data_IF_097432384674
#
_entry.id   IF_097432384674
#
_cell.length_a   1.000
_cell.length_b   1.000
_cell.length_c   1.000
_cell.angle_alpha   90.00
_cell.angle_beta   90.00
_cell.angle_gamma   90.00
#
_symmetry.space_group_name_H-M   'P 1'
#
loop_
_entity.id
_entity.type
_entity.pdbx_description
1 polymer ?
#
# COMPACT_ATOMS: atom_id res chain seq x y z
N UNK A 1 21.20 -28.46 -7.23
CA UNK A 1 22.75 -28.25 -6.02
C UNK A 1 23.33 -29.47 -6.03
N UNK A 2 24.71 -29.58 -7.50
CA UNK A 2 25.35 -30.92 -7.36
C UNK A 2 26.17 -30.54 -6.48
N UNK A 3 27.13 -29.27 -6.56
CA UNK A 3 27.80 -29.40 -5.20
C UNK A 3 28.01 -29.38 -3.84
N UNK A 4 27.17 -29.50 -3.33
CA UNK A 4 26.85 -30.07 -1.70
C UNK A 4 26.50 -31.08 -1.61
N UNK A 5 25.96 -31.87 -2.70
CA UNK A 5 25.56 -33.25 -2.26
C UNK A 5 26.77 -33.80 -2.22
N UNK A 6 28.28 -33.61 -3.64
CA UNK A 6 29.34 -34.56 -3.62
C UNK A 6 30.27 -34.08 -2.48
N UNK A 7 29.99 -32.88 -1.60
CA UNK A 7 30.64 -32.73 -0.09
C UNK A 7 30.22 -33.48 0.90
N UNK A 8 28.91 -33.91 0.45
CA UNK A 8 28.38 -34.52 2.21
C UNK A 8 29.17 -36.25 1.87
N UNK A 9 29.23 -36.47 0.80
CA UNK A 9 29.73 -37.86 0.75
C UNK A 9 31.52 -37.96 1.12
N UNK A 10 32.37 -37.11 1.05
CA UNK A 10 33.07 -36.59 2.03
C UNK A 10 33.59 -36.57 3.13
N UNK A 11 32.26 -36.31 3.64
CA UNK A 11 32.03 -36.13 5.67
C UNK A 11 32.23 -37.43 5.94
N UNK A 12 33.01 -37.61 6.84
CA UNK A 12 33.66 -39.07 8.06
C UNK A 12 32.98 -38.47 9.30
N UNK A 13 32.65 -37.73 9.69
CA UNK A 13 32.00 -37.45 11.16
C UNK A 13 31.44 -36.43 11.36
N UNK A 14 30.17 -36.26 11.46
CA UNK A 14 29.86 -35.19 12.30
C UNK A 14 30.19 -34.04 13.35
N UNK A 15 31.12 -33.98 13.31
CA UNK A 15 32.14 -32.95 14.45
C UNK A 15 33.31 -32.53 13.90
N UNK A 16 33.35 -33.30 11.98
CA UNK A 16 35.14 -32.66 11.32
C UNK A 16 34.47 -31.64 10.99
N UNK A 17 35.87 -30.71 10.99
CA UNK A 17 36.52 -29.55 10.36
C UNK A 17 35.77 -29.24 9.38
N UNK A 18 35.29 -30.30 8.38
CA UNK A 18 34.41 -30.40 6.89
C UNK A 18 33.33 -30.16 7.20
N UNK A 19 32.27 -30.89 7.96
CA UNK A 19 31.43 -30.43 8.57
C UNK A 19 31.12 -29.42 8.55
N UNK A 20 31.63 -28.66 9.51
CA UNK A 20 31.56 -27.65 9.94
C UNK A 20 31.88 -26.22 8.77
N UNK A 21 32.55 -26.49 7.73
CA UNK A 21 32.45 -25.75 6.72
C UNK A 21 31.56 -25.77 5.85
N UNK A 22 30.70 -26.73 5.72
CA UNK A 22 29.69 -27.23 5.35
C UNK A 22 28.29 -26.56 5.42
N UNK A 23 28.15 -26.88 6.90
CA UNK A 23 27.26 -26.18 7.98
C UNK A 23 27.15 -24.35 7.71
N UNK A 24 28.28 -23.72 7.64
CA UNK A 24 28.85 -22.51 7.77
C UNK A 24 28.33 -22.18 6.16
N UNK A 25 28.38 -22.52 5.34
CA UNK A 25 28.14 -22.35 4.09
C UNK A 25 26.64 -22.69 3.43
N UNK A 26 26.05 -23.56 4.00
CA UNK A 26 24.63 -23.77 3.85
C UNK A 26 23.62 -22.86 4.46
N UNK A 27 23.97 -22.42 5.99
CA UNK A 27 23.64 -21.59 6.97
C UNK A 27 23.92 -19.90 5.90
N UNK A 28 25.07 -19.75 5.29
CA UNK A 28 24.87 -18.45 4.89
C UNK A 28 24.30 -18.34 3.61
N UNK A 29 24.00 -19.29 3.05
CA UNK A 29 22.94 -19.66 1.86
C UNK A 29 21.44 -19.69 1.90
N UNK A 30 20.99 -20.27 3.27
CA UNK A 30 20.08 -20.23 3.88
C UNK A 30 19.38 -18.58 4.50
N UNK A 31 20.35 -17.97 4.71
CA UNK A 31 20.29 -16.93 5.56
C UNK A 31 19.98 -15.68 4.37
N UNK A 32 20.86 -15.66 2.94
CA UNK A 32 20.57 -15.30 1.93
C UNK A 32 19.15 -15.31 0.93
N UNK A 33 19.18 -16.39 0.91
CA UNK A 33 17.34 -17.14 0.57
C UNK A 33 16.44 -16.48 1.58
N UNK A 34 17.00 -16.24 2.75
CA UNK A 34 15.54 -15.74 3.78
C UNK A 34 15.87 -14.35 3.61
N UNK A 35 16.54 -13.90 3.16
CA UNK A 35 16.61 -12.37 2.94
C UNK A 35 15.98 -12.05 1.83
N UNK A 36 15.97 -12.81 0.48
CA UNK A 36 15.72 -12.43 -0.51
C UNK A 36 14.05 -12.72 -0.49
N UNK A 37 13.61 -13.75 0.47
CA UNK A 37 11.75 -13.74 0.52
C UNK A 37 11.37 -12.86 1.30
N UNK A 38 12.15 -11.96 2.19
CA UNK A 38 11.76 -10.94 2.92
C UNK A 38 11.64 -10.15 2.39
N UNK A 39 12.90 -9.43 1.31
CA UNK A 39 12.22 -8.49 0.17
C UNK A 39 11.09 -8.61 -1.32
N UNK A 40 11.01 -9.75 -0.95
CA UNK A 40 9.90 -10.06 -2.35
C UNK A 40 8.23 -10.41 -0.93
N UNK A 41 8.75 -10.95 -0.55
CA UNK A 41 7.69 -10.63 0.39
C UNK A 41 7.13 -8.71 0.86
N UNK A 42 7.71 -7.81 1.08
CA UNK A 42 7.73 -6.64 1.08
C UNK A 42 7.14 -6.14 -0.25
N UNK A 43 7.94 -6.32 -1.22
CA UNK A 43 7.89 -5.91 -2.56
C UNK A 43 6.04 -6.53 -2.90
N UNK A 44 5.69 -7.49 -2.18
CA UNK A 44 4.46 -8.24 -2.48
C UNK A 44 3.23 -7.65 -2.05
N UNK A 45 4.07 -6.71 -0.84
CA UNK A 45 2.45 -6.21 0.28
C UNK A 45 2.17 -4.54 -0.31
N UNK A 46 3.27 -4.00 -1.14
CA UNK A 46 3.31 -3.15 -1.38
C UNK A 46 2.58 -3.29 -3.07
N UNK A 47 2.43 -4.38 -3.53
CA UNK A 47 1.99 -4.61 -4.83
C UNK A 47 0.42 -4.99 -5.04
N UNK A 48 0.18 -5.50 -4.03
CA UNK A 48 -0.84 -5.81 -3.09
C UNK A 48 -1.99 -3.96 -3.05
N UNK A 49 -1.14 -3.66 -2.53
CA UNK A 49 -1.68 -2.06 -2.28
C UNK A 49 -1.97 -1.63 -3.05
N UNK A 50 -1.22 -1.51 -4.00
CA UNK A 50 -1.56 -0.76 -5.75
C UNK A 50 -2.52 -1.24 -5.86
N UNK A 51 -2.29 -2.67 -6.40
CA UNK A 51 -3.34 -2.99 -7.15
C UNK A 51 -4.93 -3.19 -6.47
N UNK A 52 -5.27 -3.03 -4.82
CA UNK A 52 -6.71 -2.60 -4.29
C UNK A 52 -6.48 -0.87 -5.23
N UNK A 53 -5.81 -0.17 -4.58
CA UNK A 53 -5.96 1.06 -5.66
C UNK A 53 -6.18 1.36 -6.95
N UNK A 54 -5.62 0.44 -7.58
CA UNK A 54 -5.82 0.26 -8.98
C UNK A 54 -6.95 -0.22 -9.41
N UNK A 55 -8.17 -1.29 -9.04
CA UNK A 55 -9.49 -1.70 -8.92
C UNK A 55 -10.51 -1.10 -8.26
N UNK A 56 -10.10 0.25 -7.48
CA UNK A 56 -10.87 0.90 -7.03
C UNK A 56 -10.78 2.60 -7.84
N UNK A 57 -9.96 2.64 -8.84
CA UNK A 57 -9.84 3.64 -9.35
C UNK A 57 -11.15 4.08 -10.03
N UNK A 58 -11.96 5.51 -10.43
CA UNK A 58 -13.05 5.57 -11.10
C UNK A 58 -12.38 6.20 -12.47
N UNK A 59 -13.37 5.21 -13.33
CA UNK A 59 -12.39 5.01 -14.61
C UNK A 59 -12.56 6.55 -15.59
N UNK A 60 -13.34 7.37 -15.49
CA UNK A 60 -13.20 8.96 -16.22
C UNK A 60 -12.39 10.29 -15.49
N UNK A 61 -11.68 9.71 -14.30
CA UNK A 61 -10.80 10.61 -14.04
C UNK A 61 -9.53 10.82 -14.22
N UNK A 62 -9.00 12.37 -14.84
CA UNK A 62 -7.88 12.43 -15.06
C UNK A 62 -6.61 12.65 -14.05
N UNK A 63 -7.07 13.44 -12.88
CA UNK A 63 -6.66 13.39 -11.86
C UNK A 63 -7.34 13.71 -10.79
N UNK A 64 -7.12 13.03 -9.40
CA UNK A 64 -7.82 12.63 -8.23
C UNK A 64 -7.69 14.73 -7.51
N UNK A 65 -8.94 14.96 -7.24
CA UNK A 65 -9.27 15.85 -6.42
C UNK A 65 -8.83 15.55 -4.98
N UNK A 66 -8.59 16.33 -4.03
CA UNK A 66 -8.11 16.39 -2.45
C UNK A 66 -9.66 15.59 -2.14
N UNK A 67 -10.57 15.77 -2.50
CA UNK A 67 -11.70 15.00 -1.86
C UNK A 67 -12.03 13.99 -2.01
N UNK A 68 -11.76 13.48 -3.60
CA UNK A 68 -11.78 11.85 -3.87
C UNK A 68 -10.50 11.45 -3.69
N UNK A 69 -9.45 12.30 -3.45
CA UNK A 69 -8.22 11.28 -2.79
C UNK A 69 -8.83 10.57 -1.12
N UNK A 70 -9.35 11.68 -0.65
CA UNK A 70 -10.29 11.37 0.65
C UNK A 70 -10.47 9.89 0.66
N UNK A 71 -11.85 10.06 -0.12
CA UNK A 71 -13.03 8.68 0.12
C UNK A 71 -12.24 7.86 -0.57
N UNK A 72 -11.08 7.44 -1.24
CA UNK A 72 -10.60 6.30 -1.88
C UNK A 72 -9.63 5.99 -0.94
N UNK A 73 -9.03 6.56 0.23
CA UNK A 73 -8.62 6.22 1.18
C UNK A 73 -9.15 5.75 2.35
N UNK A 74 -10.54 6.71 2.46
CA UNK A 74 -11.45 6.13 3.71
C UNK A 74 -12.03 4.75 3.33
N UNK A 75 -12.49 3.91 1.96
CA UNK A 75 -12.48 3.09 1.26
C UNK A 75 -11.31 1.88 1.30
N UNK A 76 -9.94 2.34 1.32
CA UNK A 76 -8.68 1.67 2.02
C UNK A 76 -8.92 1.03 2.96
N UNK A 77 -8.79 1.84 4.17
CA UNK A 77 -9.47 1.85 5.50
C UNK A 77 -10.55 0.94 5.86
N UNK A 78 -11.72 1.17 5.41
CA UNK A 78 -12.68 0.04 5.38
C UNK A 78 -12.77 -1.07 5.08
N UNK A 79 -11.69 -1.62 4.51
CA UNK A 79 -11.82 -2.76 3.40
C UNK A 79 -12.09 -3.93 4.06
N UNK A 80 -11.36 -4.05 5.24
CA UNK A 80 -11.47 -5.40 6.06
C UNK A 80 -13.31 -5.02 7.10
N UNK A 81 -13.74 -4.45 6.58
CA UNK A 81 -15.19 -4.21 7.58
C UNK A 81 -15.87 -4.94 7.46
N UNK A 82 -16.38 -5.90 5.83
CA UNK A 82 -16.84 -6.52 6.09
C UNK A 82 -16.37 -8.07 6.68
N UNK A 83 -15.37 -8.71 5.91
CA UNK A 83 -14.60 -9.34 6.91
C UNK A 83 -14.85 -9.58 8.47
N UNK A 84 -14.20 -8.40 9.57
CA UNK A 84 -14.61 -8.61 10.44
C UNK A 84 -16.14 -8.30 11.13
N UNK A 85 -17.29 -7.75 10.17
CA UNK A 85 -18.93 -8.70 10.60
C UNK A 85 -19.01 -9.60 10.53
N UNK A 86 -18.23 -10.57 9.83
CA UNK A 86 -18.52 -12.15 9.18
C UNK A 86 -18.00 -12.81 10.40
N UNK A 87 -16.57 -12.22 10.90
CA UNK A 87 -15.85 -13.11 12.39
C UNK A 87 -16.74 -12.73 13.24
N UNK A 88 -17.58 -11.32 13.92
CA UNK A 88 -18.41 -11.15 14.75
C UNK A 88 -19.46 -12.34 14.48
N UNK A 89 -20.03 -12.54 13.76
CA UNK A 89 -21.29 -13.22 13.24
C UNK A 89 -21.18 -14.43 13.94
N UNK A 90 -19.88 -15.30 13.25
CA UNK A 90 -19.57 -16.49 13.45
C UNK A 90 -19.03 -16.31 15.42
N UNK A 91 -18.45 -15.66 15.90
CA UNK A 91 -18.14 -15.33 17.24
C UNK A 91 -19.20 -15.44 17.81
N UNK A 92 -20.84 -14.69 17.31
CA UNK A 92 -21.85 -14.82 17.99
C UNK A 92 -22.75 -15.32 18.70
N UNK A 93 -22.72 -16.67 17.21
CA UNK A 93 -23.02 -17.70 17.18
C UNK A 93 -22.56 -18.85 18.30
N UNK A 94 -23.62 -19.21 19.01
CA UNK A 94 -22.94 -20.47 19.91
C UNK A 94 -22.85 -19.96 21.22
N UNK A 95 -23.40 -21.06 22.25
CA UNK A 95 -23.22 -21.23 23.62
C UNK A 95 -22.15 -21.33 23.96
N UNK A 96 -21.17 -21.41 23.56
CA UNK A 96 -19.44 -21.65 24.29
C UNK A 96 -18.73 -20.84 23.01
N UNK A 97 -18.43 -19.49 24.08
CA UNK A 97 -17.10 -18.82 23.46
C UNK A 97 -16.23 -19.23 23.15
N UNK A 98 -16.20 -19.97 21.95
CA UNK A 98 -14.41 -20.16 21.57
C UNK A 98 -14.41 -19.17 20.84
N UNK A 99 -13.36 -18.19 20.55
CA UNK A 99 -12.93 -17.15 19.78
C UNK A 99 -12.48 -17.49 18.80
N UNK A 100 -12.99 -18.00 17.85
CA UNK A 100 -13.32 -18.51 16.16
C UNK A 100 -12.39 -17.51 15.93
N UNK A 101 -11.55 -17.68 15.20
CA UNK A 101 -10.49 -16.65 14.32
C UNK A 101 -10.07 -15.49 14.88
N UNK A 102 -9.88 -16.21 16.07
CA UNK A 102 -9.20 -14.77 16.82
C UNK A 102 -7.77 -14.25 16.12
N UNK A 103 -6.81 -14.86 15.46
CA UNK A 103 -5.70 -14.64 15.42
C UNK A 103 -5.62 -14.18 13.68
N UNK A 104 -6.87 -14.16 13.48
CA UNK A 104 -7.07 -13.03 12.02
C UNK A 104 -7.61 -11.85 12.24
N UNK A 105 -8.52 -11.80 13.52
CA UNK A 105 -9.46 -10.32 13.98
C UNK A 105 -8.08 -9.87 14.17
N UNK A 106 -7.25 -10.28 15.43
CA UNK A 106 -5.78 -9.56 15.86
C UNK A 106 -5.06 -9.03 14.96
N UNK A 107 -5.13 -9.65 13.75
CA UNK A 107 -3.86 -9.39 12.80
C UNK A 107 -5.06 -7.94 12.18
N UNK A 108 -6.27 -8.30 11.95
CA UNK A 108 -6.87 -7.48 11.13
C UNK A 108 -6.67 -6.05 12.06
N UNK A 109 -7.01 -6.01 13.33
CA UNK A 109 -6.86 -5.07 14.58
C UNK A 109 -5.96 -3.90 14.11
N UNK A 110 -4.96 -4.94 14.51
CA UNK A 110 -3.57 -4.08 14.52
C UNK A 110 -2.75 -3.75 13.21
N UNK A 111 -3.19 -3.83 12.16
CA UNK A 111 -3.39 -3.53 10.84
C UNK A 111 -4.12 -1.85 10.97
N UNK A 112 -5.22 -1.99 10.87
CA UNK A 112 -6.07 -1.10 10.87
C UNK A 112 -5.68 0.31 11.90
N UNK A 113 -5.48 -0.43 12.64
CA UNK A 113 -4.95 0.57 14.10
C UNK A 113 -3.73 1.17 13.38
N UNK A 114 -2.60 0.61 12.98
CA UNK A 114 -1.32 1.32 12.64
C UNK A 114 -1.45 2.34 11.35
N UNK A 115 -2.37 1.79 10.87
CA UNK A 115 -3.02 2.39 9.43
C UNK A 115 -3.73 3.75 9.62
N UNK A 116 -4.48 3.58 10.56
CA UNK A 116 -4.94 5.13 11.61
C UNK A 116 -4.20 5.71 12.25
N UNK A 117 -2.99 5.22 12.92
CA UNK A 117 -2.49 6.31 13.35
C UNK A 117 -1.06 7.05 12.56
N UNK A 118 -0.67 6.05 11.66
CA UNK A 118 0.18 7.03 10.15
C UNK A 118 -0.84 7.76 9.43
N UNK A 119 -1.95 7.37 9.34
CA UNK A 119 -3.42 8.91 8.51
C UNK A 119 -3.09 9.69 9.55
N UNK A 120 -3.31 9.33 10.31
CA UNK A 120 -3.38 10.85 11.27
C UNK A 120 -2.27 11.77 12.01
N UNK A 121 -0.89 10.64 11.77
CA UNK A 121 0.36 11.63 11.96
C UNK A 121 1.16 12.03 10.67
N UNK A 122 1.73 10.86 10.22
CA UNK A 122 2.47 11.66 9.18
C UNK A 122 2.62 10.85 7.60
N UNK A 123 1.12 10.78 7.56
CA UNK A 123 0.33 10.16 6.29
C UNK A 123 0.87 8.97 6.13
N UNK A 124 -0.11 7.75 5.34
CA UNK A 124 -0.26 6.99 3.90
C UNK A 124 0.81 6.72 3.66
N UNK A 125 1.55 5.88 2.95
CA UNK A 125 1.97 5.81 2.06
C UNK A 125 1.11 5.35 0.85
N UNK A 126 0.52 5.67 -0.31
CA UNK A 126 -0.14 5.38 -1.46
C UNK A 126 0.36 6.38 -2.91
N UNK A 127 -0.07 5.48 -4.01
CA UNK A 127 0.92 6.11 -4.87
C UNK A 127 -0.10 7.66 -5.36
N UNK A 128 1.01 8.44 -6.17
CA UNK A 128 0.51 9.64 -6.19
C UNK A 128 -0.54 9.59 -7.56
N UNK A 129 -2.19 10.03 -6.45
CA UNK A 129 -3.20 10.25 -7.42
C UNK A 129 -3.34 11.38 -7.92
N UNK A 130 -2.55 12.40 -7.71
CA UNK A 130 -2.51 13.96 -8.31
C UNK A 130 -1.52 14.05 -9.37
N UNK A 131 -0.91 12.96 -10.07
CA UNK A 131 -0.41 13.11 -11.23
C UNK A 131 -0.92 12.61 -12.28
N UNK A 132 -1.12 13.11 -13.25
CA UNK A 132 -1.88 12.20 -14.29
C UNK A 132 -1.12 11.03 -15.09
N UNK A 133 0.31 11.47 -15.07
CA UNK A 133 1.26 10.39 -15.76
C UNK A 133 1.64 8.97 -14.44
N UNK A 134 1.27 9.28 -13.66
CA UNK A 134 1.00 7.71 -12.63
C UNK A 134 -0.41 7.57 -12.81
N UNK A 135 -1.00 8.21 -12.51
CA UNK A 135 -2.38 7.51 -12.64
C UNK A 135 -2.49 6.60 -13.90
N UNK A 136 -2.20 7.16 -15.07
CA UNK A 136 -2.14 6.06 -16.07
C UNK A 136 -1.19 4.74 -16.11
N UNK A 137 -0.32 5.52 -15.60
CA UNK A 137 0.62 4.20 -15.15
C UNK A 137 0.17 2.95 -14.13
N UNK A 138 -0.53 3.44 -13.16
CA UNK A 138 -1.53 2.63 -12.43
C UNK A 138 -2.52 1.92 -13.36
N UNK A 139 -3.09 2.27 -13.99
CA UNK A 139 -4.28 1.65 -14.86
C UNK A 139 -3.92 0.68 -15.89
N UNK A 140 -2.42 1.06 -16.37
CA UNK A 140 -2.20 0.35 -17.41
C UNK A 140 -1.46 -1.14 -16.69
N UNK A 141 -0.95 -0.58 -15.64
CA UNK A 141 0.02 -1.41 -14.67
C UNK A 141 -0.71 -3.13 -14.49
N UNK A 142 -0.39 -4.10 -15.31
CA UNK A 142 -0.98 -5.46 -14.59
C UNK A 142 -0.66 -6.39 -13.83
N UNK A 143 0.18 -5.81 -12.67
CA UNK A 143 0.78 -5.97 -11.57
C UNK A 143 1.95 -7.06 -11.28
N UNK A 144 3.10 -6.60 -12.53
CA UNK A 144 4.31 -6.80 -12.42
C UNK A 144 4.95 -5.98 -11.27
N UNK A 145 5.80 -6.60 -10.42
CA UNK A 145 6.38 -6.66 -9.57
C UNK A 145 7.89 -5.52 -9.36
N UNK A 146 8.41 -6.16 -11.10
CA UNK A 146 9.59 -5.26 -11.71
C UNK A 146 9.11 -3.70 -11.69
N UNK A 147 8.54 -3.73 -12.35
CA UNK A 147 7.92 -2.15 -12.22
C UNK A 147 7.23 -1.57 -10.97
N UNK A 148 7.34 -1.94 -9.83
CA UNK A 148 6.95 -1.10 -8.37
C UNK A 148 7.74 -0.19 -8.38
N UNK A 149 9.18 -0.07 -8.89
CA UNK A 149 10.32 1.30 -8.43
C UNK A 149 9.98 2.49 -9.60
N UNK A 150 8.93 2.09 -10.55
CA UNK A 150 8.32 3.22 -11.61
C UNK A 150 7.21 4.16 -10.74
N UNK A 151 6.06 3.78 -10.01
CA UNK A 151 5.32 4.23 -9.09
C UNK A 151 6.40 5.57 -8.12
N UNK A 152 5.43 6.42 -7.78
CA UNK A 152 5.92 7.58 -7.09
C UNK A 152 5.27 7.47 -6.15
N UNK A 153 5.29 6.61 -4.96
CA UNK A 153 4.65 6.76 -3.30
C UNK A 153 4.72 8.16 -2.59
N UNK A 154 3.18 8.50 -2.53
CA UNK A 154 3.62 10.02 -1.88
C UNK A 154 2.85 9.60 -0.41
N UNK A 155 3.20 10.08 0.96
CA UNK A 155 2.87 9.87 2.08
C UNK A 155 1.55 11.31 2.02
N UNK A 156 0.28 10.21 2.40
CA UNK A 156 -0.92 11.42 2.32
C UNK A 156 -1.59 11.02 3.81
N UNK A 157 -1.60 12.54 4.14
CA UNK A 157 -2.37 11.98 5.78
C UNK A 157 -3.57 13.35 5.61
N UNK A 158 -4.29 13.27 7.28
CA UNK A 158 -5.29 14.45 7.35
C UNK A 158 -4.94 16.03 6.85
N UNK A 159 -4.01 15.96 7.55
CA UNK A 159 -3.23 17.69 7.10
C UNK A 159 -3.02 17.67 5.99
N UNK A 160 -2.69 17.07 5.12
CA UNK A 160 -1.82 17.22 3.92
C UNK A 160 -3.26 17.33 2.76
N UNK A 161 -4.22 16.31 3.04
CA UNK A 161 -5.48 16.55 2.19
C UNK A 161 -5.85 18.01 2.95
N UNK A 162 -5.94 18.40 4.09
CA UNK A 162 -6.44 19.13 4.42
C UNK A 162 -6.11 20.81 4.16
N UNK A 163 -4.75 21.03 3.65
CA UNK A 163 -3.88 22.06 2.91
C UNK A 163 -4.12 22.24 1.64
N UNK A 164 -4.41 20.80 1.04
CA UNK A 164 -5.00 20.82 -0.37
C UNK A 164 -6.15 21.33 -1.04
N UNK A 165 -6.95 21.02 0.34
CA UNK A 165 -8.40 21.61 -0.07
C UNK A 165 -8.41 22.99 0.08
N UNK A 166 -7.78 23.44 0.99
CA UNK A 166 -8.03 25.13 1.13
C UNK A 166 -7.06 25.69 0.03
N UNK A 167 -6.15 24.88 -0.41
CA UNK A 167 -5.26 25.30 -1.77
C UNK A 167 -6.27 25.66 -2.87
N UNK A 168 -7.06 24.40 -3.21
CA UNK A 168 -8.18 24.42 -4.11
C UNK A 168 -9.23 25.37 -4.02
N UNK A 169 -9.42 25.26 -2.75
CA UNK A 169 -10.28 26.87 -2.51
C UNK A 169 -10.30 28.50 -2.56
N UNK A 170 -8.95 28.34 -2.79
CA UNK A 170 -7.87 29.66 -2.37
C UNK A 170 -8.23 30.00 -4.45
N UNK A 171 -7.66 29.02 -5.46
CA UNK A 171 -7.60 29.09 -6.76
C UNK A 171 -8.72 29.25 -7.09
N UNK A 172 -10.27 28.83 -6.33
CA UNK A 172 -11.48 29.03 -6.77
C UNK A 172 -11.94 30.23 -6.81
N UNK A 173 -11.70 30.45 -5.58
CA UNK A 173 -11.94 32.29 -5.33
C UNK A 173 -11.48 33.24 -6.22
N UNK A 174 -9.94 33.26 -6.39
CA UNK A 174 -8.91 34.24 -7.37
C UNK A 174 -9.71 33.94 -8.87
N UNK A 175 -10.44 33.25 -9.19
CA UNK A 175 -10.51 33.05 -11.08
C UNK A 175 -12.24 33.54 -11.11
N UNK A 176 -12.67 33.87 -9.79
CA UNK A 176 -14.37 34.45 -9.55
C UNK A 176 -13.73 35.50 -9.83
N UNK A 177 -12.71 36.11 -9.01
CA UNK A 177 -12.56 37.60 -8.80
C UNK A 177 -12.20 37.96 -9.96
N UNK A 178 -11.44 37.30 -10.83
CA UNK A 178 -11.01 37.80 -12.31
C UNK A 178 -11.93 37.81 -13.41
N UNK A 179 -13.34 36.96 -13.26
CA UNK A 179 -14.05 36.98 -14.41
C UNK A 179 -14.94 38.13 -14.12
N UNK A 180 -15.31 38.76 -12.92
CA UNK A 180 -15.81 39.86 -12.62
C UNK A 180 -15.75 40.85 -13.19
N UNK A 181 -13.78 41.25 -13.19
CA UNK A 181 -13.36 42.55 -13.92
C UNK A 181 -13.35 42.99 -15.30
N UNK A 182 -14.06 42.50 -16.21
CA UNK A 182 -14.22 42.97 -17.30
C UNK A 182 -15.41 43.69 -17.70
N UNK A 183 -15.19 45.17 -17.58
CA UNK A 183 -16.03 46.43 -18.15
C UNK A 183 -16.76 45.83 -19.98
N UNK A 184 -17.73 46.21 -19.69
CA UNK A 184 -18.05 46.16 -21.12
C UNK A 184 -17.56 47.14 -21.81
N UNK A 185 -17.11 47.78 -22.65
CA UNK A 185 -16.67 48.34 -23.37
C UNK A 185 -18.07 48.57 -24.17
N UNK A 186 -19.23 49.07 -24.27
CA UNK A 186 -20.20 49.99 -25.06
C UNK A 186 -19.96 51.23 -25.76
N UNK A 187 -19.08 51.90 -26.54
CA UNK A 187 -19.35 53.09 -26.98
C UNK A 187 -19.14 52.54 -28.38
N UNK A 188 -20.40 53.24 -28.97
CA UNK A 188 -20.76 53.39 -30.14
C UNK A 188 -20.23 54.65 -30.93
N UNK A 189 -19.99 54.65 -32.19
CA UNK A 189 -19.70 55.92 -33.02
C UNK A 189 -19.77 55.28 -34.16
#
# INVERSE_FOLDING_TARGET
>A
MPKIKQNLSKIGHPNSRKTAALVRQIKRKQDRHKTKLAHVCLENIVGEKLMWFKEHLLPDVRVYLAEETQKIIAEYMARFNEELKQIDIKQSIGKRKNRQYASREDIIKLTLKKEAEEYNTCGIEVPDLWDDTQLNLLRTWGGELKYLQKFKLRRIGKKHILDKLLLEKKCTKQSKDNLQKSPGNMECE
#
